data_IF_662783803612
#
_entry.id   IF_662783803612
#
_cell.length_a   1.000
_cell.length_b   1.000
_cell.length_c   1.000
_cell.angle_alpha   90.00
_cell.angle_beta   90.00
_cell.angle_gamma   90.00
#
_symmetry.space_group_name_H-M   'P 1'
#
loop_
_entity.id
_entity.type
_entity.pdbx_description
1 polymer ?
#
# COMPACT_ATOMS: atom_id res chain seq x y z
N UNK A 1 -0.54 4.28 -44.03
CA UNK A 1 0.93 3.46 -43.96
C UNK A 1 1.44 3.49 -42.38
N UNK A 2 1.39 2.05 -42.08
CA UNK A 2 2.69 1.84 -41.50
C UNK A 2 1.82 0.01 -41.37
N UNK A 3 2.80 -0.80 -41.67
CA UNK A 3 2.67 -2.34 -42.32
C UNK A 3 2.52 -3.16 -41.03
N UNK A 4 2.09 -4.44 -40.67
CA UNK A 4 2.13 -5.67 -39.57
C UNK A 4 3.14 -6.36 -40.03
N UNK A 5 3.82 -6.92 -39.48
CA UNK A 5 5.00 -7.85 -39.81
C UNK A 5 4.27 -9.24 -39.64
N UNK A 6 4.38 -9.75 -40.55
CA UNK A 6 4.13 -11.47 -40.70
C UNK A 6 5.10 -12.12 -40.54
N UNK A 7 5.20 -13.07 -39.53
CA UNK A 7 6.12 -14.14 -39.19
C UNK A 7 6.54 -14.87 -40.09
N UNK A 8 7.43 -15.13 -41.18
CA UNK A 8 8.04 -16.29 -42.22
C UNK A 8 8.94 -17.18 -41.32
N UNK A 9 8.28 -18.57 -42.37
CA UNK A 9 9.54 -19.57 -41.44
C UNK A 9 10.22 -20.49 -42.52
N UNK A 10 10.97 -21.35 -42.13
CA UNK A 10 11.85 -22.83 -42.82
C UNK A 10 13.14 -21.65 -43.31
N UNK A 11 14.46 -22.54 -42.92
CA UNK A 11 14.89 -23.91 -42.73
C UNK A 11 16.28 -24.16 -43.12
N UNK A 12 17.11 -25.15 -43.24
CA UNK A 12 17.01 -26.45 -42.77
C UNK A 12 18.76 -27.03 -42.40
N UNK A 13 18.40 -27.63 -41.67
CA UNK A 13 20.40 -28.46 -42.25
C UNK A 13 20.09 -30.15 -41.78
N UNK A 14 20.45 -31.04 -43.00
CA UNK A 14 20.65 -32.14 -42.57
C UNK A 14 21.90 -33.38 -41.72
N UNK A 15 21.51 -34.30 -41.55
CA UNK A 15 22.71 -35.29 -40.81
C UNK A 15 23.73 -35.60 -42.08
N UNK A 16 24.96 -36.50 -41.26
CA UNK A 16 24.64 -38.51 -41.09
C UNK A 16 25.71 -38.74 -39.57
N UNK A 17 24.80 -39.94 -39.07
CA UNK A 17 25.83 -41.29 -39.30
C UNK A 17 26.54 -41.40 -38.31
N UNK A 18 26.32 -43.08 -38.14
CA UNK A 18 27.48 -43.98 -37.01
C UNK A 18 27.29 -43.67 -35.59
N UNK A 19 26.90 -45.02 -34.42
CA UNK A 19 26.79 -46.32 -35.18
C UNK A 19 26.65 -47.28 -33.57
N UNK A 20 25.82 -48.02 -33.77
CA UNK A 20 26.54 -49.34 -32.56
C UNK A 20 24.80 -50.75 -32.48
N UNK A 21 24.88 -51.36 -33.16
CA UNK A 21 24.21 -52.60 -32.41
C UNK A 21 24.76 -53.40 -31.93
N UNK A 22 24.04 -53.81 -30.66
CA UNK A 22 24.80 -55.02 -29.72
C UNK A 22 23.61 -56.13 -30.21
N UNK A 23 23.91 -57.18 -30.22
CA UNK A 23 23.07 -58.66 -30.89
C UNK A 23 22.65 -59.13 -29.52
N UNK A 24 21.72 -59.40 -29.67
CA UNK A 24 21.11 -60.68 -28.52
C UNK A 24 21.00 -61.84 -28.95
N UNK A 25 21.62 -62.78 -28.14
CA UNK A 25 21.46 -64.46 -28.25
C UNK A 25 20.41 -65.08 -28.17
N UNK A 26 19.49 -65.76 -28.44
CA UNK A 26 18.38 -66.54 -28.13
C UNK A 26 19.27 -68.06 -27.46
N UNK A 27 18.68 -68.45 -26.15
CA UNK A 27 17.33 -69.72 -26.45
C UNK A 27 16.98 -70.19 -25.04
N UNK A 28 16.25 -71.20 -24.93
CA UNK A 28 15.39 -72.15 -25.97
C UNK A 28 13.76 -72.55 -26.18
N UNK A 29 13.27 -73.35 -26.35
CA UNK A 29 12.00 -73.93 -26.97
C UNK A 29 11.76 -74.35 -25.47
N UNK A 30 10.49 -74.55 -24.51
CA UNK A 30 9.73 -75.40 -23.99
C UNK A 30 8.34 -75.34 -24.56
N UNK A 31 7.85 -76.47 -25.07
CA UNK A 31 6.98 -76.96 -25.14
C UNK A 31 6.46 -77.86 -23.73
N UNK A 32 5.23 -77.22 -23.32
CA UNK A 32 4.46 -77.59 -21.99
C UNK A 32 3.01 -77.37 -21.79
N UNK A 33 2.24 -78.43 -22.40
CA UNK A 33 0.87 -78.00 -21.85
C UNK A 33 0.04 -78.22 -20.60
N UNK A 34 -1.07 -77.59 -20.41
CA UNK A 34 -1.73 -77.97 -19.02
C UNK A 34 -2.54 -76.74 -18.25
N UNK A 35 -3.87 -76.58 -17.96
CA UNK A 35 -4.67 -75.93 -17.88
C UNK A 35 -5.18 -74.63 -17.00
N UNK A 36 -6.22 -74.12 -17.50
CA UNK A 36 -6.81 -72.95 -16.89
C UNK A 36 -6.34 -71.23 -16.75
N UNK A 37 -7.14 -70.51 -17.53
CA UNK A 37 -6.85 -69.49 -17.72
C UNK A 37 -6.78 -68.13 -16.18
N UNK A 38 -5.97 -67.98 -15.54
CA UNK A 38 -6.08 -67.11 -14.33
C UNK A 38 -6.47 -65.84 -14.52
N UNK A 39 -7.39 -65.00 -14.54
CA UNK A 39 -7.82 -63.93 -14.73
C UNK A 39 -6.97 -62.85 -14.73
N UNK A 40 -6.01 -62.82 -15.71
CA UNK A 40 -5.29 -61.77 -16.01
C UNK A 40 -5.62 -60.25 -15.36
N UNK A 41 -5.28 -59.59 -14.19
CA UNK A 41 -5.23 -58.86 -13.23
C UNK A 41 -5.92 -57.28 -14.15
N UNK A 42 -6.75 -56.73 -14.64
CA UNK A 42 -7.03 -55.83 -15.37
C UNK A 42 -6.34 -54.58 -15.42
N UNK A 43 -5.83 -54.16 -16.39
CA UNK A 43 -5.09 -52.96 -16.46
C UNK A 43 -5.83 -51.56 -15.41
N UNK A 44 -4.72 -51.62 -14.04
CA UNK A 44 -5.69 -50.67 -13.54
C UNK A 44 -5.23 -48.93 -14.58
N UNK A 45 -6.21 -48.46 -14.59
CA UNK A 45 -6.33 -47.13 -15.71
C UNK A 45 -5.99 -46.33 -14.70
N UNK A 46 -4.70 -45.38 -14.65
CA UNK A 46 -3.77 -44.96 -13.40
C UNK A 46 -3.68 -43.73 -13.86
N UNK A 47 -4.56 -43.19 -14.86
CA UNK A 47 -5.26 -41.83 -15.26
C UNK A 47 -6.44 -41.36 -14.59
N UNK A 48 -7.16 -42.67 -13.95
CA UNK A 48 -8.44 -42.21 -12.94
C UNK A 48 -7.73 -41.74 -11.53
N UNK A 49 -6.87 -42.74 -10.92
CA UNK A 49 -6.28 -41.75 -9.83
C UNK A 49 -5.43 -40.42 -9.97
N UNK A 50 -5.39 -39.97 -11.15
CA UNK A 50 -4.56 -39.12 -11.39
C UNK A 50 -5.73 -37.73 -11.44
N UNK A 51 -6.88 -38.16 -12.30
CA UNK A 51 -7.98 -37.20 -12.65
C UNK A 51 -8.68 -37.01 -11.02
N UNK A 52 -8.49 -37.95 -10.42
CA UNK A 52 -9.27 -38.12 -8.65
C UNK A 52 -8.75 -37.10 -7.78
N UNK A 53 -7.22 -37.65 -8.02
CA UNK A 53 -6.02 -36.35 -7.40
C UNK A 53 -5.95 -35.31 -7.37
N UNK A 54 -6.05 -34.75 -8.95
CA UNK A 54 -6.35 -33.30 -9.32
C UNK A 54 -7.80 -32.69 -9.11
N UNK A 55 -8.48 -33.76 -9.53
CA UNK A 55 -10.21 -32.90 -8.91
C UNK A 55 -10.39 -32.96 -7.47
N UNK A 56 -9.85 -33.58 -6.63
CA UNK A 56 -9.47 -33.48 -4.70
C UNK A 56 -8.69 -32.02 -4.46
N UNK A 57 -7.20 -32.16 -5.54
CA UNK A 57 -6.20 -30.74 -5.10
C UNK A 57 -7.27 -29.54 -5.88
N UNK A 58 -8.05 -29.16 -6.81
CA UNK A 58 -8.70 -28.48 -7.30
C UNK A 58 -9.81 -27.93 -6.25
N UNK A 59 -10.78 -29.12 -5.74
CA UNK A 59 -11.57 -28.36 -4.73
C UNK A 59 -10.99 -28.14 -3.01
N UNK A 60 -9.17 -28.34 -3.07
CA UNK A 60 -8.69 -28.06 -1.36
C UNK A 60 -8.38 -26.68 -1.63
N UNK A 61 -7.55 -26.60 -3.06
CA UNK A 61 -7.30 -25.26 -3.52
C UNK A 61 -8.60 -23.87 -3.15
N UNK A 62 -9.74 -24.39 -4.11
CA UNK A 62 -10.95 -23.63 -4.07
C UNK A 62 -11.77 -23.16 -2.56
N UNK A 63 -11.77 -24.21 -2.26
CA UNK A 63 -11.83 -24.17 -0.72
C UNK A 63 -11.26 -23.13 0.50
N UNK A 64 -9.85 -23.15 0.04
CA UNK A 64 -8.90 -22.86 0.65
C UNK A 64 -9.08 -21.26 0.18
N UNK A 65 -8.69 -20.57 -0.68
CA UNK A 65 -8.69 -19.97 -1.44
C UNK A 65 -10.21 -18.71 -1.33
N UNK A 66 -11.28 -19.56 -0.91
CA UNK A 66 -12.60 -19.09 -0.42
C UNK A 66 -12.78 -19.08 1.11
N UNK A 67 -12.23 -19.57 1.80
CA UNK A 67 -12.16 -19.74 2.72
C UNK A 67 -11.22 -18.26 3.25
N UNK A 68 -9.97 -17.93 2.03
CA UNK A 68 -9.43 -17.08 2.95
C UNK A 68 -10.00 -15.71 2.87
N UNK A 69 -10.64 -15.58 1.62
CA UNK A 69 -11.51 -14.34 0.90
C UNK A 69 -12.58 -14.06 1.83
N UNK A 70 -13.15 -15.22 2.35
CA UNK A 70 -13.91 -14.91 3.35
C UNK A 70 -14.21 -14.07 4.90
N UNK A 71 -12.69 -14.19 5.26
CA UNK A 71 -12.38 -13.75 6.35
C UNK A 71 -12.30 -11.76 6.44
N UNK A 72 -11.88 -10.91 5.58
CA UNK A 72 -11.42 -10.27 5.47
C UNK A 72 -9.82 -9.99 6.11
N UNK A 73 -9.58 -8.96 5.66
CA UNK A 73 -8.09 -8.59 6.48
C UNK A 73 -8.55 -7.82 7.84
N UNK A 74 -7.56 -8.18 8.40
CA UNK A 74 -7.67 -7.45 9.79
C UNK A 74 -6.98 -6.28 9.75
N UNK A 75 -8.18 -5.23 10.28
CA UNK A 75 -8.18 -3.96 10.33
C UNK A 75 -6.97 -3.63 11.06
N UNK A 76 -6.08 -4.46 11.89
CA UNK A 76 -5.18 -4.03 12.77
C UNK A 76 -6.27 -3.14 14.06
N UNK A 77 -7.09 -3.30 14.36
CA UNK A 77 -8.21 -2.33 15.74
C UNK A 77 -8.61 -1.33 15.00
N UNK A 78 -8.35 -0.66 13.77
CA UNK A 78 -8.99 0.57 13.75
C UNK A 78 -10.00 0.69 13.01
N UNK A 79 -10.80 1.88 13.67
CA UNK A 79 -12.21 1.65 13.30
C UNK A 79 -12.33 3.27 11.88
N UNK A 80 -13.42 3.43 11.45
CA UNK A 80 -14.08 4.24 10.38
C UNK A 80 -13.79 5.49 11.50
N UNK A 81 -13.94 7.05 10.92
CA UNK A 81 -13.98 8.10 11.60
C UNK A 81 -15.38 8.81 11.01
N UNK A 82 -16.04 9.51 11.73
CA UNK A 82 -17.18 10.00 11.34
C UNK A 82 -16.95 12.00 11.30
N UNK A 83 -15.71 12.15 12.01
CA UNK A 83 -14.98 13.13 11.73
C UNK A 83 -13.69 13.27 12.42
N UNK A 84 -12.62 13.32 11.33
CA UNK A 84 -11.19 13.29 11.69
C UNK A 84 -10.27 14.68 12.47
N UNK A 85 -11.10 15.60 12.34
CA UNK A 85 -11.08 16.28 13.29
C UNK A 85 -11.35 16.76 14.43
N UNK A 86 -12.20 15.98 14.75
CA UNK A 86 -12.31 16.05 16.24
C UNK A 86 -11.60 14.91 16.68
N UNK A 87 -11.31 13.83 16.32
CA UNK A 87 -10.04 12.58 16.63
C UNK A 87 -8.98 13.58 16.74
N UNK A 88 -8.27 14.14 15.82
CA UNK A 88 -6.94 14.97 15.68
C UNK A 88 -7.25 16.28 16.87
N UNK A 89 -6.52 16.67 17.96
CA UNK A 89 -6.73 17.40 18.44
C UNK A 89 -5.32 18.17 18.41
N UNK A 90 -4.55 17.56 18.18
CA UNK A 90 -2.93 18.48 17.36
C UNK A 90 -2.62 19.27 18.31
N UNK A 91 -2.10 18.79 19.65
CA UNK A 91 -1.36 19.84 20.73
C UNK A 91 -0.20 19.76 20.40
N UNK A 92 0.83 18.88 20.39
CA UNK A 92 1.94 19.28 19.76
C UNK A 92 2.09 20.84 18.62
N UNK A 93 1.15 20.59 17.69
CA UNK A 93 1.33 21.54 16.69
C UNK A 93 0.83 22.31 17.24
N UNK A 94 -0.15 22.91 18.05
CA UNK A 94 -1.29 24.23 18.47
C UNK A 94 0.04 24.78 19.78
N UNK A 95 1.25 23.72 20.22
CA UNK A 95 1.63 24.60 21.24
C UNK A 95 2.96 25.35 20.41
N UNK A 96 3.28 24.72 19.31
CA UNK A 96 4.51 25.44 18.31
C UNK A 96 3.98 26.27 17.45
N UNK A 97 2.67 26.35 17.11
CA UNK A 97 2.66 26.98 15.56
C UNK A 97 1.28 27.70 16.16
N UNK A 98 0.79 28.13 17.30
CA UNK A 98 -0.82 28.62 17.85
C UNK A 98 -1.67 27.68 18.07
N UNK A 99 -2.80 28.70 17.67
CA UNK A 99 -4.13 28.40 17.91
C UNK A 99 -5.04 28.13 17.22
N UNK A 100 -5.37 26.52 16.81
CA UNK A 100 -6.26 26.21 16.09
C UNK A 100 -7.68 27.17 15.65
N UNK A 101 -7.16 27.23 14.31
CA UNK A 101 -8.75 28.60 14.08
C UNK A 101 -9.86 27.29 13.74
N UNK A 102 -10.99 27.23 14.74
CA UNK A 102 -12.23 26.70 15.10
C UNK A 102 -13.17 26.34 14.11
N UNK A 103 -13.11 27.92 13.82
CA UNK A 103 -14.17 28.69 12.40
C UNK A 103 -14.21 27.80 10.79
N UNK A 104 -12.46 27.74 10.75
CA UNK A 104 -11.84 27.45 9.26
C UNK A 104 -11.54 25.69 9.34
N UNK A 105 -11.57 25.31 10.33
CA UNK A 105 -11.43 23.80 10.26
C UNK A 105 -12.35 23.37 9.32
N UNK A 106 -11.87 22.37 8.52
CA UNK A 106 -13.02 21.89 7.34
C UNK A 106 -12.43 19.93 7.84
N UNK A 107 -13.58 19.43 7.73
CA UNK A 107 -13.43 17.88 7.63
C UNK A 107 -14.42 17.25 6.11
N UNK A 108 -13.90 16.11 5.70
CA UNK A 108 -14.25 15.54 4.41
C UNK A 108 -14.38 13.90 4.77
N UNK A 109 -15.11 13.37 4.55
CA UNK A 109 -15.57 11.77 4.83
C UNK A 109 -16.62 10.87 3.57
N UNK A 110 -15.93 9.87 2.88
CA UNK A 110 -16.20 9.38 2.66
C UNK A 110 -15.91 7.40 2.91
N UNK A 111 -17.39 7.18 3.01
CA UNK A 111 -17.15 5.29 3.44
C UNK A 111 -17.77 4.58 2.22
N UNK A 112 -16.56 3.53 1.69
CA UNK A 112 -16.76 2.37 0.55
C UNK A 112 -16.47 0.96 1.25
N UNK A 113 -17.21 -0.08 0.50
CA UNK A 113 -17.06 -1.43 0.82
C UNK A 113 -15.08 -1.66 0.74
N UNK A 114 -14.66 -0.89 0.31
CA UNK A 114 -12.97 -1.50 0.27
C UNK A 114 -12.18 -0.60 1.05
N UNK A 115 -12.15 0.70 1.61
CA UNK A 115 -12.00 1.86 2.55
C UNK A 115 -12.81 2.67 2.64
N UNK A 116 -12.64 3.01 4.09
CA UNK A 116 -12.69 4.43 4.56
C UNK A 116 -12.16 5.83 4.39
N UNK A 117 -12.35 6.69 3.43
CA UNK A 117 -11.45 7.87 3.59
C UNK A 117 -12.00 8.82 4.85
N UNK A 118 -11.57 9.47 5.49
CA UNK A 118 -11.60 10.76 6.43
C UNK A 118 -9.99 11.59 5.94
N UNK A 119 -10.35 13.31 5.77
CA UNK A 119 -9.79 14.33 5.65
C UNK A 119 -9.95 15.61 6.84
N UNK A 120 -9.29 16.11 7.16
CA UNK A 120 -9.37 17.15 7.98
C UNK A 120 -8.14 18.14 7.88
N UNK A 121 -8.41 19.24 7.70
CA UNK A 121 -7.66 20.55 7.41
C UNK A 121 -7.90 21.34 8.61
N UNK A 122 -6.75 21.99 9.09
CA UNK A 122 -6.30 22.95 10.02
C UNK A 122 -5.27 24.37 9.87
N UNK A 123 -5.95 25.33 9.84
CA UNK A 123 -5.45 26.65 10.31
C UNK A 123 -4.83 26.86 11.68
N UNK A 124 -3.97 27.26 11.65
CA UNK A 124 -3.29 27.54 12.80
C UNK A 124 -2.91 29.41 13.31
N UNK A 125 -3.25 29.89 13.91
CA UNK A 125 -2.99 31.32 14.29
C UNK A 125 -2.10 31.08 15.42
N UNK A 126 -0.83 31.84 14.82
CA UNK A 126 0.12 32.17 16.11
C UNK A 126 -0.03 32.98 16.76
N UNK A 127 0.49 32.75 18.31
CA UNK A 127 0.18 33.79 19.21
C UNK A 127 0.82 34.91 19.65
N UNK A 128 0.38 36.19 19.40
CA UNK A 128 1.24 37.52 19.55
C UNK A 128 0.88 37.81 18.34
N UNK A 129 0.70 37.48 17.00
CA UNK A 129 0.50 37.60 15.98
C UNK A 129 -0.69 38.40 15.53
N UNK A 130 -0.84 39.08 14.58
CA UNK A 130 -2.28 40.58 14.09
C UNK A 130 -2.46 39.91 12.46
N UNK A 131 -2.65 39.06 11.75
CA UNK A 131 -2.78 39.40 10.34
C UNK A 131 -2.99 40.82 9.70
N UNK A 132 -2.30 41.20 9.05
CA UNK A 132 -2.32 42.44 8.56
C UNK A 132 -3.44 42.19 7.28
N UNK A 133 -4.26 42.80 7.21
CA UNK A 133 -5.55 43.37 6.58
C UNK A 133 -5.48 44.17 5.59
N UNK A 134 -6.07 43.63 4.30
CA UNK A 134 -5.80 44.83 2.78
C UNK A 134 -6.95 45.92 2.86
N UNK A 135 -7.13 46.84 1.96
CA UNK A 135 -7.66 47.84 2.36
C UNK A 135 -9.26 47.41 2.41
N UNK A 136 -9.74 45.92 1.50
CA UNK A 136 -10.65 45.81 1.84
C UNK A 136 -11.45 44.76 3.42
N UNK A 137 -10.08 44.28 3.73
CA UNK A 137 -10.40 43.76 5.59
C UNK A 137 -10.23 42.81 5.41
N UNK A 138 -9.44 42.00 4.08
CA UNK A 138 -9.30 40.51 3.84
C UNK A 138 -7.79 40.02 4.48
N UNK A 139 -7.42 39.28 5.26
CA UNK A 139 -6.26 39.13 5.63
C UNK A 139 -5.01 38.84 4.49
N UNK A 140 -4.01 39.61 4.61
CA UNK A 140 -2.77 39.26 3.34
C UNK A 140 -1.87 38.41 3.74
N UNK A 141 -1.68 37.35 4.36
CA UNK A 141 -0.77 36.39 4.83
C UNK A 141 -1.11 34.54 4.70
N UNK A 142 -0.24 33.75 4.66
CA UNK A 142 -0.26 32.40 4.70
C UNK A 142 -0.54 31.93 6.07
N UNK A 143 -1.48 31.54 6.21
CA UNK A 143 -1.13 30.74 8.15
C UNK A 143 -0.20 29.52 8.16
N UNK A 144 0.22 28.97 9.26
CA UNK A 144 0.40 27.97 9.46
C UNK A 144 -0.74 26.87 8.99
N UNK A 145 -0.51 25.54 8.22
CA UNK A 145 -1.79 24.43 8.04
C UNK A 145 -1.36 23.00 8.47
N UNK A 146 -2.16 22.44 8.84
CA UNK A 146 -2.39 21.38 9.06
C UNK A 146 -2.98 20.43 8.37
N UNK A 147 -2.88 19.36 7.18
CA UNK A 147 -3.53 18.83 6.33
C UNK A 147 -3.45 17.34 7.28
N UNK A 148 -4.52 16.47 6.87
CA UNK A 148 -4.59 15.19 7.66
C UNK A 148 -5.25 14.10 6.83
N UNK A 149 -4.93 13.28 6.10
CA UNK A 149 -5.17 11.98 5.29
C UNK A 149 -5.55 10.98 6.34
N UNK A 150 -6.68 9.80 6.37
CA UNK A 150 -6.63 9.02 7.47
C UNK A 150 -7.16 7.91 6.17
N UNK A 151 -6.50 6.64 5.94
CA UNK A 151 -7.47 5.35 4.92
C UNK A 151 -7.44 4.53 5.43
N UNK A 152 -8.50 3.78 5.62
CA UNK A 152 -8.58 2.34 6.34
C UNK A 152 -8.94 1.59 4.92
N UNK A 153 -8.41 0.43 4.77
CA UNK A 153 -8.30 -0.35 3.83
C UNK A 153 -9.46 -1.44 4.36
N UNK A 154 -10.32 -2.09 4.04
CA UNK A 154 -11.38 -2.72 4.18
C UNK A 154 -11.03 -4.12 3.82
N UNK A 155 -10.67 -4.01 2.23
CA UNK A 155 -10.35 -5.29 1.47
C UNK A 155 -9.26 -5.48 0.83
N UNK A 156 -8.20 -4.49 0.92
CA UNK A 156 -6.62 -4.50 0.12
C UNK A 156 -5.29 -4.10 1.15
N UNK A 157 -4.66 -5.11 1.36
CA UNK A 157 -3.51 -4.44 1.99
C UNK A 157 -2.75 -3.57 1.35
N UNK A 158 -2.86 -2.28 1.85
CA UNK A 158 -1.97 -0.89 1.15
C UNK A 158 -0.97 -1.46 1.28
N UNK A 159 -0.06 -2.67 2.20
CA UNK A 159 1.69 -2.39 2.24
C UNK A 159 2.32 -2.82 1.28
N UNK A 160 2.04 -3.41 0.35
CA UNK A 160 3.14 -3.87 -0.95
C UNK A 160 2.81 -2.95 -1.66
N UNK A 161 2.30 -1.71 -1.64
CA UNK A 161 2.38 -0.43 -2.45
C UNK A 161 2.55 0.47 -1.77
N UNK A 162 2.57 0.68 -0.36
CA UNK A 162 2.95 1.54 0.49
C UNK A 162 4.54 2.85 -0.21
N UNK A 163 5.39 1.87 0.35
CA UNK A 163 6.37 2.53 -0.45
C UNK A 163 6.81 3.19 -1.80
N UNK A 164 6.13 2.77 -2.78
CA UNK A 164 5.77 2.87 -3.95
C UNK A 164 5.19 4.49 -4.19
N UNK A 165 4.04 4.32 -3.53
CA UNK A 165 3.01 5.36 -2.98
C UNK A 165 3.82 6.99 -2.64
N UNK A 166 5.07 6.75 -1.41
CA UNK A 166 5.70 7.49 -0.88
C UNK A 166 6.32 8.06 -1.36
N UNK A 167 7.30 6.89 -2.63
CA UNK A 167 8.33 7.49 -3.64
C UNK A 167 7.77 8.52 -4.57
N UNK A 168 6.30 8.46 -4.84
CA UNK A 168 5.34 8.86 -6.31
C UNK A 168 5.43 10.09 -5.59
N UNK A 169 4.20 10.03 -4.48
CA UNK A 169 4.04 11.72 -3.56
C UNK A 169 5.55 12.61 -3.51
N UNK A 170 6.26 12.23 -3.43
CA UNK A 170 7.68 12.50 -3.36
C UNK A 170 7.95 13.57 -4.20
N UNK A 171 8.42 12.54 -5.30
CA UNK A 171 8.16 13.23 -6.79
C UNK A 171 7.73 14.15 -7.60
N UNK A 172 6.44 13.85 -7.39
CA UNK A 172 5.24 14.73 -7.12
C UNK A 172 5.35 16.40 -6.83
N UNK A 173 6.24 16.09 -5.39
CA UNK A 173 5.95 17.25 -4.68
C UNK A 173 7.40 18.39 -4.86
N UNK A 174 8.13 17.86 -5.81
CA UNK A 174 9.29 18.08 -6.46
C UNK A 174 10.67 18.80 -5.19
N UNK A 175 10.48 17.74 -4.26
CA UNK A 175 11.15 17.27 -3.09
C UNK A 175 12.49 17.17 -3.33
N UNK A 176 13.57 17.89 -2.87
CA UNK A 176 14.95 18.06 -3.11
C UNK A 176 15.72 16.74 -2.89
N UNK A 177 14.83 15.78 -1.52
CA UNK A 177 15.31 14.72 -0.80
C UNK A 177 14.78 13.44 -1.17
N UNK A 178 15.76 12.40 -0.84
CA UNK A 178 14.74 11.02 -0.57
C UNK A 178 13.71 11.08 0.63
N UNK A 179 12.53 10.48 0.53
CA UNK A 179 11.72 10.39 1.49
C UNK A 179 12.81 9.82 3.23
N UNK A 180 13.05 10.13 4.44
CA UNK A 180 13.51 10.11 5.54
C UNK A 180 12.76 9.22 6.52
N UNK A 181 13.28 7.72 6.39
CA UNK A 181 12.45 7.13 7.56
C UNK A 181 12.53 7.37 8.84
N UNK A 182 11.30 7.31 9.54
CA UNK A 182 10.77 7.51 10.87
C UNK A 182 10.46 6.36 11.69
N UNK A 183 11.15 6.18 12.78
CA UNK A 183 10.94 5.43 13.85
C UNK A 183 9.92 5.73 14.97
N UNK A 184 9.12 4.35 15.39
CA UNK A 184 8.30 4.71 16.46
C UNK A 184 6.98 5.20 15.78
N UNK A 185 6.57 5.25 14.81
CA UNK A 185 5.47 5.67 14.56
C UNK A 185 4.78 4.28 13.39
N UNK A 186 3.80 3.78 13.36
CA UNK A 186 3.41 2.86 12.97
C UNK A 186 4.35 1.47 12.30
N UNK A 187 3.81 0.64 11.58
CA UNK A 187 5.34 0.17 11.36
C UNK A 187 6.05 0.54 10.20
N UNK A 188 5.63 1.22 9.27
CA UNK A 188 6.90 1.99 8.31
C UNK A 188 5.87 3.57 8.55
N UNK A 189 7.01 4.50 8.11
CA UNK A 189 6.78 5.68 8.55
C UNK A 189 7.58 6.56 7.88
N UNK A 190 7.34 7.22 6.93
CA UNK A 190 8.39 8.45 5.75
C UNK A 190 7.84 9.83 6.11
N UNK A 191 9.32 10.92 6.52
CA UNK A 191 9.16 12.34 6.37
C UNK A 191 9.71 12.68 5.37
N UNK A 192 8.97 13.79 4.24
CA UNK A 192 9.42 14.70 3.63
C UNK A 192 9.26 15.73 2.68
N UNK A 193 10.54 17.02 2.57
CA UNK A 193 10.01 18.42 2.31
C UNK A 193 9.36 18.46 1.18
N UNK A 194 8.39 19.45 1.34
CA UNK A 194 7.98 19.83 0.05
C UNK A 194 8.48 21.20 -0.58
N UNK A 195 8.83 21.89 -1.69
CA UNK A 195 9.14 22.48 -2.54
C UNK A 195 8.71 23.85 -2.06
N UNK A 196 9.40 24.81 -1.01
CA UNK A 196 8.20 25.98 -0.46
C UNK A 196 7.83 25.75 0.84
N UNK A 197 8.77 24.98 1.61
CA UNK A 197 8.33 25.62 2.62
C UNK A 197 7.41 24.63 3.79
N UNK A 198 7.32 23.33 3.70
CA UNK A 198 6.11 22.17 4.71
C UNK A 198 6.92 20.52 4.61
N UNK A 199 6.19 20.06 5.16
CA UNK A 199 6.31 19.23 5.12
C UNK A 199 5.31 17.54 5.17
N UNK A 200 5.83 16.40 4.90
CA UNK A 200 4.80 15.55 4.46
C UNK A 200 5.65 14.24 5.49
N UNK A 201 4.36 13.92 6.59
CA UNK A 201 4.90 12.53 6.72
C UNK A 201 3.70 11.45 6.61
N UNK A 202 3.69 10.12 6.05
CA UNK A 202 3.21 8.93 5.33
C UNK A 202 3.43 8.24 6.62
N UNK A 203 2.56 7.60 6.92
CA UNK A 203 2.41 6.46 8.07
C UNK A 203 1.79 5.08 7.24
N UNK A 204 2.05 4.08 7.22
CA UNK A 204 1.24 2.52 7.29
C UNK A 204 1.14 1.99 8.96
N UNK A 205 0.31 1.60 9.17
CA UNK A 205 0.00 0.83 10.09
C UNK A 205 -0.84 -0.35 9.85
N UNK A 206 -0.83 -2.06 9.50
CA UNK A 206 -1.72 -2.28 9.18
C UNK A 206 -2.11 -2.52 8.15
N UNK A 207 -3.79 -1.94 8.24
CA UNK A 207 -4.72 -1.76 7.04
C UNK A 207 -5.02 -0.30 6.94
N UNK A 208 -4.34 0.58 8.05
CA UNK A 208 -4.64 1.71 7.94
C UNK A 208 -3.20 2.79 7.58
N UNK A 209 -3.90 3.44 7.01
CA UNK A 209 -2.57 4.82 5.87
C UNK A 209 -3.02 5.93 6.56
N UNK A 210 -1.75 7.13 7.25
CA UNK A 210 -2.03 8.74 7.54
C UNK A 210 -0.75 9.47 6.39
N UNK A 211 -1.41 10.28 5.97
CA UNK A 211 -0.73 11.31 5.87
C UNK A 211 -1.04 12.52 5.87
N UNK A 212 -0.16 13.38 6.85
CA UNK A 212 0.22 14.84 7.19
C UNK A 212 0.84 15.50 6.75
N UNK A 213 0.30 16.32 5.95
CA UNK A 213 1.19 17.46 5.40
C UNK A 213 0.82 18.61 6.50
N UNK A 214 2.23 19.91 6.78
CA UNK A 214 2.17 20.56 7.40
C UNK A 214 2.52 21.38 6.26
N UNK A 215 2.23 22.82 6.15
CA UNK A 215 3.11 24.47 5.69
C UNK A 215 3.40 24.98 6.78
N UNK A 216 4.33 25.97 6.94
CA UNK A 216 4.37 26.43 8.16
C UNK A 216 4.20 28.10 7.59
N UNK A 217 3.82 28.23 6.54
CA UNK A 217 3.02 29.64 6.07
C UNK A 217 4.26 31.06 6.02
N UNK A 218 3.70 32.17 6.24
CA UNK A 218 5.21 33.36 6.52
C UNK A 218 4.61 34.31 7.13
N UNK A 219 5.81 35.11 8.03
CA UNK A 219 5.88 35.53 8.86
C UNK A 219 6.10 37.40 8.30
N UNK A 220 4.71 38.29 7.81
CA UNK A 220 4.97 39.48 7.64
C UNK A 220 5.76 40.46 7.57
N UNK A 221 6.17 40.32 8.88
CA UNK A 221 6.96 41.87 8.68
C UNK A 221 8.55 41.33 8.72
N UNK A 222 8.94 39.85 8.81
CA UNK A 222 10.32 39.26 8.49
C UNK A 222 10.28 38.49 6.87
N UNK A 223 8.92 38.01 7.12
CA UNK A 223 8.91 37.27 5.38
C UNK A 223 9.81 35.58 5.96
N UNK A 224 10.32 35.21 6.69
CA UNK A 224 10.69 33.71 7.25
C UNK A 224 9.43 33.10 7.57
N UNK A 225 9.42 31.89 7.55
CA UNK A 225 8.60 30.50 7.78
C UNK A 225 8.30 30.60 9.32
N UNK A 226 7.08 30.21 9.70
CA UNK A 226 6.83 30.58 10.69
C UNK A 226 6.97 28.75 11.25
N UNK A 227 7.75 28.65 11.89
CA UNK A 227 8.36 27.44 12.58
C UNK A 227 9.65 26.64 11.48
N UNK A 228 10.28 25.48 12.01
CA UNK A 228 10.95 25.22 11.44
C UNK A 228 10.33 23.31 11.18
N UNK A 229 10.96 23.04 10.08
CA UNK A 229 11.17 21.56 10.00
C UNK A 229 10.70 20.97 11.16
N UNK A 230 12.95 20.64 11.61
CA UNK A 230 13.45 19.95 12.66
C UNK A 230 12.55 20.70 13.86
N UNK A 231 12.09 21.60 14.37
CA UNK A 231 11.17 22.10 15.73
C UNK A 231 9.63 20.85 15.64
N UNK A 232 9.30 21.11 14.44
CA UNK A 232 7.60 21.12 14.10
C UNK A 232 7.88 19.37 14.23
N UNK A 233 8.53 18.81 13.32
CA UNK A 233 8.35 17.37 13.02
C UNK A 233 7.99 16.80 14.50
N UNK A 234 9.06 16.32 15.26
CA UNK A 234 8.67 15.82 16.69
C UNK A 234 7.16 16.02 17.05
N UNK A 235 6.60 16.92 17.08
CA UNK A 235 5.77 17.57 17.73
C UNK A 235 4.74 16.71 16.68
N UNK A 236 4.81 17.06 15.25
CA UNK A 236 3.54 16.60 14.37
C UNK A 236 3.54 14.78 14.79
N UNK A 237 4.66 14.21 14.88
CA UNK A 237 4.74 12.51 15.25
C UNK A 237 4.08 12.45 16.26
N UNK A 238 4.20 13.71 17.36
CA UNK A 238 3.20 13.15 18.62
C UNK A 238 1.84 12.92 18.43
N UNK A 239 1.11 14.02 17.68
CA UNK A 239 0.20 14.33 17.25
C UNK A 239 -0.25 13.45 16.54
N UNK A 240 0.17 12.83 15.51
CA UNK A 240 0.01 11.47 14.77
C UNK A 240 -0.43 10.22 15.49
N UNK A 241 0.67 9.94 16.67
CA UNK A 241 0.83 8.96 17.48
C UNK A 241 -0.68 9.10 18.09
N UNK A 242 -1.02 9.88 18.66
CA UNK A 242 -2.31 10.35 19.90
C UNK A 242 -3.38 9.88 18.95
N UNK A 243 -3.49 10.53 17.59
CA UNK A 243 -4.76 10.37 16.65
C UNK A 243 -4.80 8.81 16.24
N UNK A 244 -3.77 7.82 15.85
CA UNK A 244 -3.82 6.38 15.67
C UNK A 244 -4.51 5.42 17.16
N UNK A 245 -3.97 6.26 18.61
CA UNK A 245 -4.58 5.78 19.47
C UNK A 245 -5.54 6.23 19.28
N UNK A 246 -6.69 6.85 18.99
CA UNK A 246 -7.93 7.54 19.26
C UNK A 246 -8.74 6.38 18.45
N UNK A 247 -8.28 6.34 16.95
CA UNK A 247 -8.79 5.58 16.34
C UNK A 247 -8.61 4.01 17.04
N UNK A 248 -8.07 3.51 17.04
CA UNK A 248 -7.99 2.18 17.48
C UNK A 248 -9.23 2.16 18.73
N UNK A 249 -9.72 0.89 18.10
CA UNK A 249 -10.97 0.53 18.82
C UNK A 249 -10.50 -0.94 20.15
#
# INVERSE_FOLDING_TARGET
MISEPELVGGDPFDAPGSGRTVAVPPPPDAVGGGPDPEAAPRPARPWLWAAGGAAVASVLWAGGLYGYSALGPDLGGYRATENLCAEAELKGASAALGRPREDERSHQESSHESLDYAYCSVYLEPIGYEPDTDEEGDEIWSLPNVDITYTLHRKTDPGPEFDGVVMSRNEGLESVHEPRRLSGLGERAYVFEQMGDGAVIEVLDGQATFSLWWSGGTDPDTGEQIGSESDIEPLLMEDLKELMRRLRS
#
